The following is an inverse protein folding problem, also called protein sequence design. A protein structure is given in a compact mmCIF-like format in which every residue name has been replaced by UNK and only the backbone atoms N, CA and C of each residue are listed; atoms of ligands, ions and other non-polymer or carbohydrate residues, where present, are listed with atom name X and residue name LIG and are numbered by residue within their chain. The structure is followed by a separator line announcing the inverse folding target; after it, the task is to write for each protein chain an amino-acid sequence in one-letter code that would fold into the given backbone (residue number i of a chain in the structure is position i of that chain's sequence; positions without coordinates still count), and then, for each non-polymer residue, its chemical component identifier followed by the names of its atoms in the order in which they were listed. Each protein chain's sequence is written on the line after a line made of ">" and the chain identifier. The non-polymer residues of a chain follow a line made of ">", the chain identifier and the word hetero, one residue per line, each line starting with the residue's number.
data_IF_578300781465
#
_entry.id   IF_578300781465
#
_cell.length_a   1.000
_cell.length_b   1.000
_cell.length_c   1.000
_cell.angle_alpha   90.00
_cell.angle_beta   90.00
_cell.angle_gamma   90.00
#
_symmetry.space_group_name_H-M   'P 1'
#
loop_
_entity.id
_entity.type
_entity.pdbx_description
1 polymer ?
#
# COMPACT_ATOMS: atom_id res chain seq x y z
N UNK A 1 -21.39 3.79 -10.13
CA UNK A 1 -20.49 4.75 -9.73
C UNK A 1 -19.99 5.78 -10.74
N UNK A 2 -18.90 4.78 -11.99
CA UNK A 2 -18.65 5.62 -13.12
C UNK A 2 -19.01 6.88 -13.71
N UNK A 3 -20.79 7.13 -13.41
CA UNK A 3 -21.37 8.18 -13.97
C UNK A 3 -21.12 9.43 -13.02
N UNK A 4 -20.88 8.96 -11.55
CA UNK A 4 -20.25 10.15 -10.54
C UNK A 4 -19.27 10.55 -10.91
N UNK A 5 -17.49 9.41 -10.58
CA UNK A 5 -17.03 10.29 -11.56
C UNK A 5 -17.01 11.08 -12.55
N UNK A 6 -17.62 10.76 -13.61
CA UNK A 6 -17.25 11.95 -14.56
C UNK A 6 -18.00 13.41 -14.41
N UNK A 7 -19.61 13.28 -13.98
CA UNK A 7 -20.13 14.13 -12.80
C UNK A 7 -18.87 15.27 -12.59
N UNK A 8 -18.24 14.55 -11.39
CA UNK A 8 -17.17 15.22 -10.50
C UNK A 8 -16.28 15.45 -10.99
N UNK A 9 -15.60 15.04 -12.02
CA UNK A 9 -14.46 15.83 -13.11
C UNK A 9 -14.60 17.16 -13.90
N UNK A 10 -15.94 16.56 -14.46
CA UNK A 10 -16.39 17.91 -15.03
C UNK A 10 -17.15 19.15 -13.83
N UNK A 11 -16.95 19.02 -12.87
CA UNK A 11 -18.20 19.77 -12.24
C UNK A 11 -16.84 20.47 -11.26
N UNK A 12 -15.47 20.19 -11.30
CA UNK A 12 -14.13 20.31 -10.72
C UNK A 12 -12.81 20.63 -12.00
N UNK A 13 -13.39 21.55 -12.90
CA UNK A 13 -12.12 21.45 -14.05
C UNK A 13 -10.42 21.90 -13.50
N UNK A 14 -10.46 22.54 -11.82
CA UNK A 14 -9.21 23.12 -11.40
C UNK A 14 -8.41 21.78 -11.08
N UNK A 15 -9.05 20.77 -10.72
CA UNK A 15 -8.73 19.64 -10.54
C UNK A 15 -7.63 18.69 -11.48
N UNK A 16 -6.34 18.42 -11.23
CA UNK A 16 -5.56 18.12 -12.43
C UNK A 16 -5.41 16.07 -12.14
N UNK A 17 -5.26 16.22 -10.99
CA UNK A 17 -5.43 15.03 -10.36
C UNK A 17 -6.19 13.71 -9.60
N UNK A 18 -6.59 13.01 -9.95
CA UNK A 18 -7.90 12.45 -9.40
C UNK A 18 -6.97 11.02 -8.24
N UNK A 19 -7.42 11.06 -6.84
CA UNK A 19 -6.72 10.21 -6.21
C UNK A 19 -7.81 9.12 -5.55
N UNK A 20 -7.29 7.78 -6.43
CA UNK A 20 -8.57 7.30 -5.59
C UNK A 20 -7.56 6.50 -4.42
N UNK A 21 -8.50 6.49 -3.19
CA UNK A 21 -8.51 5.32 -2.53
C UNK A 21 -8.69 4.05 -2.07
N UNK A 22 -8.27 3.41 -2.32
CA UNK A 22 -7.47 1.87 -2.41
C UNK A 22 -9.11 1.15 -3.51
N UNK A 23 -8.30 0.42 -4.15
CA UNK A 23 -9.42 -0.24 -4.83
C UNK A 23 -9.24 -1.86 -4.26
N UNK A 24 -8.96 -2.13 -2.95
CA UNK A 24 -8.74 -3.52 -2.36
C UNK A 24 -10.06 -3.80 -2.18
N UNK A 25 -9.92 -5.61 -1.72
CA UNK A 25 -10.50 -6.09 -1.74
C UNK A 25 -9.53 -6.96 -0.37
N UNK A 26 -9.43 -6.62 0.61
CA UNK A 26 -8.32 -7.29 1.68
C UNK A 26 -9.43 -7.78 2.32
N UNK A 27 -9.06 -9.08 2.69
CA UNK A 27 -9.84 -9.83 4.28
C UNK A 27 -8.67 -9.22 5.23
N UNK A 28 -9.21 -8.92 6.15
CA UNK A 28 -8.10 -8.63 7.85
C UNK A 28 -9.00 -10.26 8.38
N UNK A 29 -8.40 -11.42 8.86
CA UNK A 29 -8.47 -11.84 10.15
C UNK A 29 -8.19 -11.49 10.95
N UNK A 30 -9.56 -10.98 11.73
CA UNK A 30 -9.26 -10.40 13.60
C UNK A 30 -9.90 -11.55 14.19
N UNK A 31 -8.61 -11.74 15.32
CA UNK A 31 -9.26 -12.61 16.51
C UNK A 31 -9.61 -11.83 17.70
N UNK A 32 -10.63 -11.73 17.53
CA UNK A 32 -11.17 -11.20 19.03
C UNK A 32 -10.62 -11.80 20.73
N UNK A 33 -11.13 -11.01 21.63
CA UNK A 33 -10.37 -11.98 23.18
C UNK A 33 -10.79 -13.00 23.00
N UNK A 34 -11.89 -13.64 22.82
CA UNK A 34 -11.86 -15.41 22.98
C UNK A 34 -11.12 -16.00 21.62
N UNK A 35 -10.29 -15.44 20.84
CA UNK A 35 -9.60 -16.06 19.61
C UNK A 35 -10.79 -16.94 19.07
N UNK A 36 -12.31 -15.95 18.71
CA UNK A 36 -12.55 -16.15 17.59
C UNK A 36 -12.05 -15.33 16.20
N UNK A 37 -12.17 -16.11 15.05
CA UNK A 37 -11.73 -15.43 13.69
C UNK A 37 -13.06 -14.58 13.28
N UNK A 38 -12.80 -13.47 13.03
CA UNK A 38 -13.91 -12.82 12.26
C UNK A 38 -12.97 -12.28 11.01
N UNK A 39 -13.67 -12.61 9.74
CA UNK A 39 -13.04 -11.59 8.71
C UNK A 39 -13.82 -10.38 8.60
N UNK A 40 -12.73 -9.42 8.64
CA UNK A 40 -13.25 -7.48 8.27
C UNK A 40 -12.51 -7.74 6.80
N UNK A 41 -13.88 -7.41 6.45
CA UNK A 41 -13.25 -5.92 4.82
C UNK A 41 -12.74 -4.99 5.85
N UNK A 42 -11.24 -4.64 5.05
CA UNK A 42 -11.16 -2.58 6.09
C UNK A 42 -11.77 -1.85 5.76
N UNK A 43 -12.69 -1.86 4.94
CA UNK A 43 -13.64 -0.39 4.27
C UNK A 43 -15.45 -1.25 4.61
N UNK A 44 -15.31 -2.60 5.04
CA UNK A 44 -16.73 -2.94 5.10
C UNK A 44 -17.42 -3.21 3.63
N UNK A 45 -16.67 -3.52 2.90
CA UNK A 45 -16.55 -4.14 1.14
C UNK A 45 -16.68 -6.00 0.94
N UNK A 46 -18.22 -6.33 1.30
CA UNK A 46 -17.60 -7.47 1.49
C UNK A 46 -17.94 -7.80 -0.26
N UNK A 47 -17.14 -6.93 -1.59
CA UNK A 47 -17.55 -6.66 -2.65
C UNK A 47 -17.04 -8.07 -3.20
N UNK A 48 -15.75 -8.62 -2.90
CA UNK A 48 -14.60 -10.07 -3.28
C UNK A 48 -15.06 -11.00 -3.33
N UNK A 49 -16.68 -11.14 -1.74
CA UNK A 49 -17.85 -12.78 -1.22
C UNK A 49 -19.12 -11.82 -2.13
N UNK A 50 -19.36 -11.13 -2.93
CA UNK A 50 -20.66 -11.29 -3.26
C UNK A 50 -21.09 -12.23 -4.33
N UNK A 51 -22.33 -12.54 -3.73
CA UNK A 51 -22.83 -13.53 -5.02
C UNK A 51 -22.64 -12.69 -6.25
N UNK A 52 -22.83 -11.65 -6.58
CA UNK A 52 -21.99 -11.80 -8.15
C UNK A 52 -20.40 -11.97 -8.50
N UNK A 53 -19.66 -11.48 -7.56
CA UNK A 53 -17.98 -11.64 -7.73
C UNK A 53 -18.10 -13.32 -7.33
N UNK A 54 -18.89 -14.32 -6.99
CA UNK A 54 -18.43 -15.23 -6.40
C UNK A 54 -19.25 -16.15 -7.71
N UNK A 55 -20.14 -15.98 -8.37
CA UNK A 55 -20.52 -16.51 -9.73
C UNK A 55 -19.13 -16.51 -10.83
N UNK A 56 -19.01 -15.21 -10.88
CA UNK A 56 -17.82 -14.77 -11.69
C UNK A 56 -16.73 -15.75 -11.85
N UNK A 57 -16.22 -15.43 -10.24
CA UNK A 57 -15.26 -16.78 -9.56
C UNK A 57 -15.81 -18.50 -9.92
N UNK A 58 -16.45 -18.54 -10.27
CA UNK A 58 -16.93 -20.48 -10.45
C UNK A 58 -17.32 -20.13 -11.69
N UNK A 59 -17.49 -19.36 -12.72
CA UNK A 59 -17.39 -19.64 -13.83
C UNK A 59 -15.95 -19.56 -14.79
N UNK A 60 -15.11 -18.72 -13.79
CA UNK A 60 -13.97 -19.03 -14.51
C UNK A 60 -13.02 -19.97 -14.12
N UNK A 61 -13.34 -20.53 -12.88
CA UNK A 61 -12.24 -21.49 -12.48
C UNK A 61 -13.01 -22.94 -12.68
N UNK A 62 -14.16 -22.76 -12.81
CA UNK A 62 -15.02 -24.21 -13.32
C UNK A 62 -15.50 -25.24 -11.83
N UNK A 63 -15.36 -24.41 -10.65
CA UNK A 63 -15.98 -24.91 -9.62
C UNK A 63 -16.28 -24.03 -8.60
N UNK A 64 -16.70 -24.93 -7.67
CA UNK A 64 -17.52 -23.47 -6.43
C UNK A 64 -16.64 -23.06 -5.66
N UNK A 65 -16.97 -21.77 -5.11
CA UNK A 65 -16.69 -21.10 -4.20
C UNK A 65 -16.74 -21.77 -2.98
N UNK A 66 -15.38 -22.08 -2.06
CA UNK A 66 -15.66 -22.25 -0.50
C UNK A 66 -15.34 -20.90 0.35
N UNK A 67 -15.50 -21.02 1.41
CA UNK A 67 -14.69 -19.90 2.54
C UNK A 67 -13.34 -20.25 2.72
N UNK A 68 -13.14 -21.91 2.68
CA UNK A 68 -11.86 -21.88 3.00
C UNK A 68 -10.97 -21.98 2.44
N UNK A 69 -11.39 -21.37 0.66
CA UNK A 69 -10.16 -20.85 0.14
C UNK A 69 -9.61 -19.57 0.38
N UNK A 70 -10.37 -18.47 1.08
CA UNK A 70 -10.02 -17.25 1.62
C UNK A 70 -8.42 -17.56 2.56
N UNK A 71 -8.44 -18.77 3.45
CA UNK A 71 -8.02 -19.47 4.32
C UNK A 71 -6.82 -20.45 4.17
N UNK A 72 -7.15 -20.02 2.77
CA UNK A 72 -5.76 -21.33 2.23
C UNK A 72 -6.50 -22.85 3.14
N UNK A 73 -7.38 -23.10 3.12
CA UNK A 73 -8.05 -24.54 3.74
C UNK A 73 -7.04 -24.68 5.42
N UNK A 74 -7.26 -23.42 5.94
CA UNK A 74 -7.17 -23.21 7.54
C UNK A 74 -5.40 -23.20 7.92
N UNK A 75 -4.61 -22.81 6.56
CA UNK A 75 -3.27 -23.07 6.86
C UNK A 75 -3.16 -21.13 6.95
N UNK A 76 -4.13 -20.41 6.99
CA UNK A 76 -3.74 -19.04 6.64
C UNK A 76 -2.78 -18.06 5.74
N UNK A 77 -2.70 -18.84 4.66
CA UNK A 77 -1.03 -18.58 4.06
C UNK A 77 0.05 -18.68 4.65
N UNK A 78 0.18 -19.84 4.82
CA UNK A 78 1.45 -19.97 6.17
C UNK A 78 2.59 -19.93 4.96
N UNK A 79 3.72 -19.46 5.46
CA UNK A 79 5.19 -19.05 4.82
C UNK A 79 5.64 -20.07 4.78
N UNK A 80 5.61 -21.12 5.12
CA UNK A 80 6.28 -22.70 5.27
C UNK A 80 5.83 -23.39 4.35
N UNK A 81 4.57 -23.45 3.30
CA UNK A 81 4.22 -24.28 3.01
C UNK A 81 3.76 -23.37 1.11
N UNK A 82 3.64 -24.67 0.11
CA UNK A 82 2.59 -24.19 -0.81
C UNK A 82 1.79 -24.15 -0.72
N UNK A 83 1.04 -22.34 -0.90
CA UNK A 83 -0.38 -22.49 -1.08
C UNK A 83 -1.26 -23.03 -1.89
N UNK A 84 -2.41 -23.37 -1.36
CA UNK A 84 -3.43 -24.50 -2.40
C UNK A 84 -3.98 -23.96 -3.51
N UNK A 85 -3.80 -24.61 -4.41
CA UNK A 85 -5.12 -24.47 -5.70
C UNK A 85 -6.07 -23.28 -6.01
N UNK A 86 -6.40 -23.75 -5.03
CA UNK A 86 -8.04 -22.73 -4.90
C UNK A 86 -7.66 -21.36 -4.43
N UNK A 87 -6.70 -21.68 -2.65
CA UNK A 87 -6.36 -19.85 -2.41
C UNK A 87 -5.65 -18.96 -3.52
N UNK A 88 -4.32 -19.70 -4.78
CA UNK A 88 -4.15 -19.24 -5.29
C UNK A 88 -4.40 -18.57 -6.79
N UNK A 89 -6.15 -19.58 -7.20
CA UNK A 89 -6.73 -19.38 -7.99
C UNK A 89 -7.94 -17.97 -7.37
N UNK A 90 -8.14 -18.25 -6.45
CA UNK A 90 -8.63 -17.14 -5.65
C UNK A 90 -8.08 -15.80 -5.78
N UNK A 91 -7.32 -15.88 -5.59
CA UNK A 91 -6.17 -14.79 -5.44
C UNK A 91 -6.00 -14.09 -6.44
N UNK A 92 -5.90 -14.70 -7.90
CA UNK A 92 -5.04 -14.17 -9.16
C UNK A 92 -6.44 -13.93 -9.86
N UNK A 93 -7.84 -14.58 -9.63
CA UNK A 93 -9.18 -13.59 -9.95
C UNK A 93 -9.67 -12.22 -9.47
N UNK A 94 -9.25 -12.21 -8.29
CA UNK A 94 -9.18 -10.88 -7.44
C UNK A 94 -8.45 -10.27 -7.92
N UNK A 95 -7.46 -10.15 -8.51
CA UNK A 95 -6.51 -9.42 -8.98
C UNK A 95 -7.07 -8.78 -10.52
N UNK A 96 -7.21 -9.73 -10.74
CA UNK A 96 -7.91 -9.40 -12.26
C UNK A 96 -9.07 -8.52 -12.65
N UNK A 97 -10.11 -8.56 -11.18
CA UNK A 97 -11.27 -7.67 -11.42
C UNK A 97 -11.17 -6.85 -10.56
N UNK A 98 -10.22 -6.74 -9.83
CA UNK A 98 -9.66 -5.25 -8.92
C UNK A 98 -9.16 -4.91 -10.17
N UNK A 99 -8.40 -5.15 -10.61
CA UNK A 99 -7.45 -4.55 -11.89
C UNK A 99 -8.29 -3.71 -13.11
N UNK A 100 -8.97 -4.46 -13.42
CA UNK A 100 -10.40 -4.08 -14.53
C UNK A 100 -10.97 -2.99 -13.88
N UNK A 101 -11.60 -2.87 -12.87
CA UNK A 101 -12.88 -1.94 -12.27
C UNK A 101 -11.85 -0.96 -11.79
N UNK A 102 -10.41 -1.07 -11.44
CA UNK A 102 -9.02 0.69 -11.43
C UNK A 102 -9.63 0.56 -13.02
N UNK A 103 -8.97 -0.07 -13.94
CA UNK A 103 -9.00 0.57 -15.12
C UNK A 103 -9.78 0.89 -15.87
N UNK A 104 -11.07 0.82 -15.81
CA UNK A 104 -12.37 1.33 -16.10
C UNK A 104 -12.68 2.77 -15.65
N UNK A 105 -12.37 3.27 -14.29
CA UNK A 105 -12.08 4.34 -13.44
C UNK A 105 -10.85 5.29 -14.24
N UNK A 106 -9.62 4.42 -14.31
CA UNK A 106 -8.57 5.49 -15.04
C UNK A 106 -8.57 5.97 -16.32
N UNK A 107 -9.00 4.96 -17.32
CA UNK A 107 -9.68 5.21 -18.60
C UNK A 107 -10.70 6.52 -18.58
N UNK A 108 -11.65 6.86 -17.78
CA UNK A 108 -12.78 7.52 -17.35
C UNK A 108 -12.04 8.77 -17.30
N UNK A 109 -11.12 8.91 -16.32
CA UNK A 109 -10.01 9.58 -15.53
C UNK A 109 -9.36 10.62 -16.89
N UNK A 110 -8.48 9.95 -17.70
CA UNK A 110 -7.91 10.25 -18.85
C UNK A 110 -8.32 10.82 -19.53
N UNK A 111 -9.65 10.35 -20.15
CA UNK A 111 -10.53 10.29 -21.83
C UNK A 111 -11.11 12.09 -21.10
N UNK A 112 -11.62 12.48 -19.66
CA UNK A 112 -11.49 13.70 -19.15
C UNK A 112 -9.89 15.11 -18.90
N UNK A 113 -9.04 14.37 -19.28
CA UNK A 113 -7.82 14.97 -19.04
C UNK A 113 -7.06 15.30 -17.79
N UNK A 114 -7.52 13.92 -16.96
CA UNK A 114 -7.15 14.59 -15.50
C UNK A 114 -6.29 12.70 -15.41
N UNK A 115 -4.77 13.32 -14.85
CA UNK A 115 -4.30 11.96 -14.26
C UNK A 115 -4.82 11.24 -12.89
N UNK A 116 -4.27 9.92 -13.23
CA UNK A 116 -4.86 8.99 -12.08
C UNK A 116 -4.29 8.32 -10.83
N UNK A 117 -4.11 8.80 -10.34
CA UNK A 117 -3.00 8.66 -8.81
C UNK A 117 -3.90 7.63 -7.55
N UNK A 118 -3.44 6.74 -7.41
CA UNK A 118 -3.73 5.86 -6.30
C UNK A 118 -3.10 5.64 -4.84
N UNK A 119 -3.47 5.35 -4.34
CA UNK A 119 -3.46 5.48 -2.53
C UNK A 119 -3.52 4.07 -2.59
N UNK A 120 -2.42 3.91 -1.99
CA UNK A 120 -1.73 2.13 -2.18
C UNK A 120 -2.58 1.63 -0.11
N UNK A 121 -2.37 2.54 0.50
CA UNK A 121 -3.04 2.20 1.72
C UNK A 121 -1.61 1.12 2.51
N UNK A 122 -1.65 0.85 4.29
CA UNK A 122 -0.74 0.97 4.50
C UNK A 122 -0.73 -0.77 4.65
N UNK A 123 -1.39 -1.31 4.48
CA UNK A 123 -1.35 -3.24 4.28
C UNK A 123 -0.61 -3.24 2.69
N UNK A 124 -1.01 -2.50 1.90
CA UNK A 124 -0.46 -3.20 0.60
C UNK A 124 0.86 -3.16 0.22
N UNK A 125 1.57 -2.12 0.68
CA UNK A 125 2.96 -2.44 0.41
C UNK A 125 3.48 -3.04 0.85
N UNK A 126 4.18 -4.38 0.26
CA UNK A 126 5.16 -5.43 0.33
C UNK A 126 4.09 -6.34 0.62
N UNK A 127 3.33 -6.50 0.10
CA UNK A 127 2.01 -7.77 -0.51
C UNK A 127 1.96 -8.43 -1.77
N UNK A 128 2.08 -7.39 -2.37
CA UNK A 128 1.54 -7.52 -3.75
C UNK A 128 2.73 -8.06 -4.86
N UNK A 129 2.44 -8.70 -5.86
CA UNK A 129 3.61 -8.48 -6.62
C UNK A 129 2.69 -7.35 -7.70
N UNK A 130 3.47 -6.47 -7.86
CA UNK A 130 2.92 -5.58 -9.11
C UNK A 130 3.05 -6.11 -10.64
N UNK A 131 2.42 -7.12 -10.69
CA UNK A 131 2.48 -7.62 -11.87
C UNK A 131 1.88 -7.34 -13.35
N UNK A 132 1.47 -7.75 -14.28
CA UNK A 132 0.80 -6.80 -15.29
C UNK A 132 -0.21 -6.44 -15.64
N UNK A 133 -1.02 -7.03 -14.51
CA UNK A 133 -2.18 -6.64 -14.21
C UNK A 133 -2.94 -5.67 -13.28
N UNK A 134 -0.97 -5.15 -12.34
CA UNK A 134 -1.50 -3.50 -12.03
C UNK A 134 -0.66 -2.66 -12.80
N UNK A 135 -0.04 -3.02 -13.99
CA UNK A 135 0.46 -2.52 -15.38
C UNK A 135 -0.95 -1.88 -16.08
N UNK A 136 -1.49 -2.69 -16.30
CA UNK A 136 -2.45 -2.68 -16.93
C UNK A 136 -3.35 -1.62 -16.50
N UNK A 137 -3.65 -1.17 -15.19
CA UNK A 137 -4.58 -0.44 -15.00
C UNK A 137 -4.44 0.93 -16.01
N UNK A 138 -3.10 0.93 -15.56
CA UNK A 138 -2.49 2.82 -16.39
C UNK A 138 -2.49 3.36 -15.58
N UNK A 139 -2.42 3.42 -14.18
CA UNK A 139 -2.09 4.65 -13.30
C UNK A 139 -0.74 5.77 -13.34
N UNK A 140 -1.17 7.05 -13.44
CA UNK A 140 0.09 7.94 -13.56
C UNK A 140 1.23 7.70 -12.40
N UNK A 141 0.50 8.11 -11.04
CA UNK A 141 1.02 7.99 -10.02
C UNK A 141 0.66 6.78 -9.03
N UNK A 142 1.25 6.66 -7.61
CA UNK A 142 0.78 5.29 -6.58
C UNK A 142 1.77 6.72 -5.81
N UNK A 143 0.58 6.68 -4.41
CA UNK A 143 1.15 7.27 -2.60
C UNK A 143 0.63 6.17 -1.96
N UNK A 144 1.98 5.90 -1.10
CA UNK A 144 2.02 4.84 -0.22
C UNK A 144 2.48 6.04 1.39
N UNK A 145 1.79 5.49 2.39
CA UNK A 145 2.51 5.71 3.54
C UNK A 145 4.04 5.12 3.52
N UNK A 146 5.04 6.09 4.35
CA UNK A 146 6.67 6.04 3.94
C UNK A 146 6.64 5.58 5.81
N UNK A 147 6.57 4.57 6.31
CA UNK A 147 6.68 4.27 7.62
C UNK A 147 8.37 4.30 8.42
N UNK A 148 9.12 3.42 7.07
CA UNK A 148 10.30 3.09 7.06
C UNK A 148 10.60 3.09 5.85
N UNK A 149 12.23 2.76 5.79
CA UNK A 149 13.09 2.79 4.85
C UNK A 149 12.49 1.39 3.59
N UNK A 150 12.05 0.38 3.97
CA UNK A 150 11.71 -0.76 3.24
C UNK A 150 10.25 -0.32 2.41
N UNK A 151 9.15 0.24 3.40
CA UNK A 151 8.10 0.94 2.56
C UNK A 151 8.78 1.63 1.43
N UNK A 152 9.47 2.93 2.19
CA UNK A 152 10.00 3.68 0.84
C UNK A 152 10.34 3.06 -0.39
N UNK A 153 11.18 1.91 -0.22
CA UNK A 153 11.62 1.29 -1.59
C UNK A 153 10.48 0.70 -2.12
N UNK A 154 9.26 0.03 -1.27
CA UNK A 154 8.99 -0.72 -2.34
C UNK A 154 7.54 0.20 -3.14
N UNK A 155 7.62 1.29 -2.56
CA UNK A 155 6.67 2.87 -3.52
C UNK A 155 7.87 2.58 -4.42
N UNK A 156 9.23 3.19 -4.19
CA UNK A 156 9.72 3.52 -5.62
C UNK A 156 10.02 2.60 -6.21
N UNK A 157 9.64 1.11 -6.41
CA UNK A 157 10.23 -0.06 -6.85
C UNK A 157 8.62 -0.45 -7.51
N UNK A 158 7.54 0.76 -7.64
CA UNK A 158 6.79 0.28 -8.50
C UNK A 158 6.92 0.25 -9.95
N UNK A 159 6.70 -0.67 -10.48
CA UNK A 159 6.59 -0.29 -12.07
C UNK A 159 5.65 0.22 -12.51
N UNK A 160 5.45 0.86 -13.81
CA UNK A 160 4.52 1.41 -14.72
C UNK A 160 3.64 2.29 -14.20
N UNK A 161 4.34 3.34 -13.39
CA UNK A 161 3.88 4.89 -13.00
C UNK A 161 4.65 5.42 -13.59
N UNK A 162 4.36 6.78 -13.89
CA UNK A 162 4.97 8.09 -14.49
C UNK A 162 5.88 8.77 -12.81
N UNK A 163 4.97 8.25 -11.79
CA UNK A 163 6.25 8.99 -10.62
C UNK A 163 5.28 8.36 -9.47
N UNK A 164 6.29 8.69 -8.10
CA UNK A 164 5.58 7.65 -7.31
C UNK A 164 5.90 8.54 -6.09
N UNK A 165 4.91 8.62 -4.98
CA UNK A 165 4.55 9.18 -3.66
C UNK A 165 4.44 9.06 -2.46
N UNK A 166 5.92 9.24 -1.49
CA UNK A 166 5.74 9.19 -0.18
C UNK A 166 4.66 9.66 0.67
N UNK A 167 3.50 9.30 1.48
CA UNK A 167 3.17 9.46 2.77
C UNK A 167 4.07 10.02 3.29
N UNK A 168 4.72 10.86 4.05
CA UNK A 168 5.43 11.38 5.34
C UNK A 168 4.16 11.44 6.30
N UNK A 169 4.70 11.07 7.43
CA UNK A 169 4.09 10.39 8.89
C UNK A 169 2.32 10.01 8.97
N UNK A 170 3.05 8.13 8.83
CA UNK A 170 1.47 7.42 8.34
C UNK A 170 0.52 7.00 9.13
N UNK A 171 0.86 7.56 10.35
CA UNK A 171 -0.55 7.88 11.33
C UNK A 171 -0.79 9.18 11.88
N UNK A 172 -2.12 9.12 11.92
CA UNK A 172 -2.97 9.72 11.78
C UNK A 172 -3.97 10.19 12.81
N UNK A 173 -4.37 11.36 13.43
CA UNK A 173 -5.34 11.35 14.02
C UNK A 173 -4.82 12.04 15.24
N UNK A 174 -6.04 11.91 16.22
CA UNK A 174 -6.29 11.58 17.58
C UNK A 174 -4.75 10.85 17.98
N UNK A 175 -4.32 10.32 17.31
CA UNK A 175 -3.75 9.07 17.97
C UNK A 175 -1.81 10.10 18.13
N UNK A 176 -1.79 10.86 17.27
CA UNK A 176 -0.39 11.46 17.08
C UNK A 176 -0.61 13.33 17.55
N UNK A 177 -1.55 13.84 17.10
CA UNK A 177 -2.36 15.11 17.04
C UNK A 177 -3.49 15.30 18.03
N UNK A 178 -2.71 14.88 19.45
CA UNK A 178 -4.17 15.58 20.71
C UNK A 178 -2.99 16.52 21.62
N UNK A 179 -3.77 16.73 22.71
CA UNK A 179 -2.76 17.68 23.65
C UNK A 179 -1.83 16.70 24.32
N UNK A 180 -1.08 17.01 24.75
CA UNK A 180 0.40 16.32 25.09
C UNK A 180 1.07 15.21 24.59
N UNK A 181 0.41 15.15 22.89
CA UNK A 181 1.04 14.35 22.20
C UNK A 181 2.32 15.00 21.42
N UNK A 182 3.09 14.37 20.66
CA UNK A 182 4.78 15.01 20.23
C UNK A 182 4.77 14.35 18.71
N UNK A 183 3.90 15.23 18.08
CA UNK A 183 4.22 15.32 16.56
C UNK A 183 5.49 15.14 15.65
N UNK A 184 5.98 16.07 16.90
CA UNK A 184 7.41 16.61 15.75
C UNK A 184 8.39 15.33 16.33
N UNK A 185 8.41 15.05 17.67
CA UNK A 185 9.32 13.68 17.74
C UNK A 185 9.01 12.43 17.00
N UNK A 186 8.07 12.38 16.69
CA UNK A 186 7.06 10.73 15.52
C UNK A 186 7.34 10.94 14.54
N UNK A 187 7.49 12.09 13.81
CA UNK A 187 8.29 13.44 12.48
C UNK A 187 9.43 12.86 12.32
N UNK A 188 10.59 13.06 13.81
CA UNK A 188 12.08 12.67 13.38
C UNK A 188 11.69 11.32 13.12
N UNK A 189 11.48 10.66 14.06
CA UNK A 189 11.65 9.09 13.94
C UNK A 189 11.65 7.98 13.11
N UNK A 190 10.29 8.66 12.25
CA UNK A 190 9.59 8.22 10.51
C UNK A 190 10.74 8.94 10.01
N UNK A 191 11.21 10.31 9.76
CA UNK A 191 12.00 10.97 8.86
C UNK A 191 13.09 10.02 8.80
N UNK A 192 14.03 9.79 9.74
CA UNK A 192 14.95 9.28 10.04
C UNK A 192 15.45 8.28 9.39
N UNK A 193 14.42 6.84 9.37
CA UNK A 193 14.50 5.69 9.06
C UNK A 193 14.01 5.72 7.55
N UNK A 194 13.34 6.69 6.85
CA UNK A 194 12.75 6.78 5.81
C UNK A 194 13.83 7.13 4.57
N UNK A 195 14.49 8.80 5.45
CA UNK A 195 15.31 8.89 4.18
C UNK A 195 16.78 8.09 3.89
N UNK A 196 16.97 6.64 4.80
CA UNK A 196 17.84 6.09 4.37
C UNK A 196 17.47 5.67 3.00
N UNK A 197 16.35 4.74 3.05
CA UNK A 197 15.91 4.56 1.31
C UNK A 197 16.20 5.32 0.16
N UNK A 198 16.01 6.54 0.42
CA UNK A 198 15.94 7.97 -0.90
C UNK A 198 17.20 7.71 -1.63
N UNK A 199 18.08 7.39 -0.23
CA UNK A 199 19.45 7.70 -1.33
C UNK A 199 19.85 6.48 -2.17
N UNK A 200 19.02 5.06 -2.34
CA UNK A 200 19.12 3.86 -2.80
C UNK A 200 18.22 4.02 -3.90
N UNK A 201 17.32 4.82 -4.05
CA UNK A 201 16.00 4.99 -5.24
C UNK A 201 15.16 5.82 -4.84
N UNK A 202 14.96 7.17 -5.36
CA UNK A 202 14.40 8.26 -4.67
C UNK A 202 13.09 8.11 -5.21
N UNK A 203 11.61 8.36 -3.96
CA UNK A 203 10.48 8.39 -4.84
C UNK A 203 10.63 10.28 -5.09
N UNK A 204 9.81 10.73 -6.01
CA UNK A 204 9.42 11.32 -7.01
C UNK A 204 8.73 12.80 -6.07
N UNK A 205 8.78 12.32 -5.50
CA UNK A 205 7.07 13.30 -4.17
C UNK A 205 7.65 12.57 -3.00
N UNK A 206 7.66 13.62 -1.87
CA UNK A 206 7.04 13.48 -0.16
C UNK A 206 6.44 14.41 0.43
N UNK A 207 5.53 14.52 1.19
CA UNK A 207 4.78 15.30 2.10
C UNK A 207 4.19 14.54 2.83
N UNK A 208 3.48 15.74 3.73
CA UNK A 208 2.36 15.12 4.88
C UNK A 208 1.01 14.93 4.19
N UNK A 209 0.53 13.32 4.33
CA UNK A 209 -0.51 12.67 4.00
C UNK A 209 -1.91 12.46 5.14
N UNK A 210 -1.78 13.53 6.38
CA UNK A 210 -2.87 13.05 7.12
C UNK A 210 -3.57 14.70 7.08
N UNK A 211 -4.62 14.40 8.19
CA UNK A 211 -5.84 15.91 8.22
C UNK A 211 -4.65 17.05 8.17
N UNK A 212 -4.86 17.97 7.61
CA UNK A 212 -4.03 19.46 7.71
C UNK A 212 -4.81 20.33 8.85
N UNK A 213 -5.99 20.30 8.89
CA UNK A 213 -6.78 20.55 9.89
C UNK A 213 -5.88 20.08 11.26
N UNK A 214 -5.79 19.28 11.64
CA UNK A 214 -5.26 18.58 12.89
C UNK A 214 -3.63 19.03 13.12
N UNK A 215 -3.02 19.08 12.22
CA UNK A 215 -1.11 19.48 12.09
C UNK A 215 -1.22 20.86 12.30
N UNK A 216 -2.36 21.64 12.30
CA UNK A 216 -2.25 23.18 11.88
C UNK A 216 -2.52 23.73 13.22
N UNK A 217 -2.89 23.34 13.79
CA UNK A 217 -2.71 23.03 15.80
C UNK A 217 -1.47 22.91 16.45
N UNK A 218 0.05 22.63 15.67
CA UNK A 218 0.89 22.32 16.06
C UNK A 218 1.76 22.87 15.23
N UNK A 219 2.26 24.24 15.07
CA UNK A 219 3.08 25.09 14.43
C UNK A 219 4.35 24.36 14.11
N UNK A 220 5.04 23.69 15.40
CA UNK A 220 6.15 23.25 15.08
C UNK A 220 6.08 22.14 14.17
N UNK A 221 5.07 21.28 14.47
CA UNK A 221 5.02 20.06 13.42
C UNK A 221 4.96 20.68 11.58
N UNK A 222 4.34 21.71 12.06
CA UNK A 222 4.51 22.33 10.33
C UNK A 222 5.92 22.63 9.88
N UNK A 223 6.33 23.27 10.55
CA UNK A 223 7.65 24.28 10.53
C UNK A 223 8.63 22.87 10.19
N UNK A 224 8.76 21.75 11.16
CA UNK A 224 9.48 20.22 11.07
C UNK A 224 9.35 19.85 9.39
N UNK A 225 7.92 19.97 8.66
CA UNK A 225 7.51 19.75 7.71
C UNK A 225 8.36 20.36 6.78
N UNK A 226 8.40 21.14 6.82
CA UNK A 226 8.79 22.22 5.58
C UNK A 226 10.69 22.41 5.72
N UNK A 227 10.46 22.17 6.67
CA UNK A 227 12.66 21.13 7.03
C UNK A 227 12.74 20.05 5.89
N UNK A 228 11.30 19.11 6.35
CA UNK A 228 11.97 17.82 5.95
C UNK A 228 11.64 17.39 4.22
N UNK A 229 10.92 18.97 3.63
CA UNK A 229 10.81 18.96 2.49
C UNK A 229 11.85 19.25 1.65
N UNK A 230 12.34 20.49 2.53
CA UNK A 230 13.37 21.33 1.76
C UNK A 230 15.00 20.12 1.91
N UNK A 231 15.24 19.32 3.02
CA UNK A 231 15.74 18.35 2.62
C UNK A 231 15.65 17.04 1.60
N UNK A 232 14.42 16.91 1.88
CA UNK A 232 13.93 15.56 0.58
C UNK A 232 14.34 16.74 -0.68
N UNK A 233 13.71 17.53 -0.95
CA UNK A 233 14.18 18.47 -2.73
C UNK A 233 15.93 18.83 -2.74
N UNK A 234 16.55 19.28 -2.20
CA UNK A 234 17.87 18.97 -2.30
C UNK A 234 18.51 17.56 -2.19
N UNK A 235 18.09 16.34 -1.17
CA UNK A 235 18.81 15.50 -1.74
C UNK A 235 18.02 14.36 -3.29
N UNK A 236 17.23 14.90 -3.20
CA UNK A 236 16.16 14.50 -4.71
C UNK A 236 17.11 15.23 -5.89
N UNK A 237 17.64 16.15 -5.61
CA UNK A 237 18.22 16.82 -6.89
C UNK A 237 19.75 16.52 -6.99
N UNK A 238 20.30 16.17 -6.02
CA UNK A 238 21.67 15.73 -5.96
C UNK A 238 21.16 14.58 -6.64
N UNK A 239 20.36 13.27 -6.62
CA UNK A 239 20.65 12.37 -6.79
C UNK A 239 19.48 11.71 -8.05
N UNK A 240 18.99 12.68 -8.22
CA UNK A 240 17.83 12.44 -9.52
C UNK A 240 18.73 12.13 -11.10
N UNK A 241 18.37 10.82 -11.42
CA UNK A 241 19.02 10.61 -12.74
C UNK A 241 20.40 10.09 -12.74
N UNK A 242 21.00 9.73 -11.24
CA UNK A 242 22.28 8.80 -10.48
C UNK A 242 21.62 7.41 -10.87
N UNK A 243 22.71 6.94 -10.92
CA UNK A 243 22.55 5.38 -10.71
C UNK A 243 23.42 4.64 -9.37
N UNK A 244 22.77 4.65 -7.94
CA UNK A 244 23.56 4.38 -7.20
C UNK A 244 24.59 3.07 -7.43
N UNK A 245 25.71 3.05 -7.32
CA UNK A 245 26.44 1.70 -6.68
C UNK A 245 25.95 1.18 -5.30
N UNK A 246 25.38 -0.65 -5.69
CA UNK A 246 25.32 -1.25 -4.31
C UNK A 246 26.41 -2.51 -4.31
N UNK A 247 26.95 -2.10 -3.63
CA UNK A 247 27.47 -3.62 -2.95
C UNK A 247 26.70 -4.44 -2.45
N UNK A 248 26.78 -5.44 -3.33
CA UNK A 248 26.10 -6.59 -3.22
C UNK A 248 26.15 -7.60 -2.51
N UNK A 249 26.23 -8.21 -1.00
CA UNK A 249 26.38 -8.75 -0.28
C UNK A 249 25.82 -9.72 0.21
N UNK A 250 24.60 -9.81 0.27
CA UNK A 250 23.37 -10.14 0.52
C UNK A 250 22.50 -10.70 -0.29
N UNK A 251 21.51 -11.73 -0.64
CA UNK A 251 20.53 -11.92 -1.74
C UNK A 251 19.76 -12.57 -0.21
N UNK A 252 18.63 -11.61 -0.68
CA UNK A 252 17.39 -12.09 0.05
C UNK A 252 16.49 -12.83 -0.72
N UNK A 253 16.13 -14.18 -0.71
CA UNK A 253 15.21 -14.72 -1.39
C UNK A 253 13.44 -15.12 -1.31
N UNK A 254 12.65 -13.76 -2.34
CA UNK A 254 11.23 -13.69 -2.22
C UNK A 254 10.38 -14.49 -2.75
N UNK A 255 10.45 -15.45 -1.90
CA UNK A 255 9.80 -16.26 -2.77
C UNK A 255 8.05 -16.41 -1.99
N UNK A 256 7.32 -15.12 -2.05
CA UNK A 256 6.20 -15.32 -1.26
C UNK A 256 5.29 -14.22 -1.97
N UNK A 257 5.75 -13.36 -3.31
CA UNK A 257 5.05 -12.35 -4.03
C UNK A 257 4.18 -13.06 -4.55
N UNK A 258 3.95 -14.00 -5.26
CA UNK A 258 2.25 -13.98 -5.63
C UNK A 258 1.49 -14.74 -5.15
N UNK A 259 1.64 -15.13 -3.72
CA UNK A 259 0.80 -15.96 -3.32
C UNK A 259 0.48 -15.23 -2.05
N UNK A 260 0.50 -13.98 -1.84
CA UNK A 260 0.55 -13.58 -0.43
C UNK A 260 0.29 -12.13 -1.10
N UNK A 261 0.08 -11.78 -2.33
CA UNK A 261 -0.61 -10.53 -2.60
C UNK A 261 -1.55 -9.95 -1.96
N UNK A 262 -2.67 -10.73 -1.58
CA UNK A 262 -3.69 -10.54 -1.00
C UNK A 262 -4.04 -11.17 0.51
N UNK A 263 -2.74 -11.59 1.28
CA UNK A 263 -3.04 -11.88 2.55
C UNK A 263 -3.83 -11.58 3.35
N UNK A 264 -4.22 -12.59 4.13
CA UNK A 264 -4.82 -12.21 5.34
C UNK A 264 -4.01 -11.96 6.17
N UNK A 265 -3.92 -10.34 6.86
CA UNK A 265 -3.69 -10.51 7.82
C UNK A 265 -3.89 -10.82 9.24
N UNK A 266 -3.18 -11.40 10.01
CA UNK A 266 -3.90 -12.01 10.96
C UNK A 266 -3.94 -11.27 12.11
N UNK A 267 -4.66 -10.40 12.35
CA UNK A 267 -4.52 -9.55 13.43
C UNK A 267 -5.15 -9.79 14.64
N UNK A 268 -4.36 -10.17 15.98
CA UNK A 268 -5.18 -10.54 17.13
C UNK A 268 -5.02 -9.16 17.93
N UNK A 269 -6.17 -9.02 18.30
CA UNK A 269 -6.21 -8.15 19.84
C UNK A 269 -5.21 -7.76 20.37
N UNK A 270 -4.77 -6.60 20.33
CA UNK A 270 -3.23 -5.80 20.77
C UNK A 270 -1.98 -6.90 20.08
N UNK A 271 -2.00 -8.31 19.98
CA UNK A 271 -0.97 -8.91 19.40
C UNK A 271 -1.10 -9.21 18.03
N UNK A 272 -0.65 -8.11 17.23
CA UNK A 272 -0.32 -8.54 15.56
C UNK A 272 0.53 -10.02 15.91
N UNK A 273 0.13 -10.46 15.29
CA UNK A 273 0.66 -12.00 14.92
C UNK A 273 1.95 -11.31 14.24
N UNK A 274 2.49 -10.91 14.08
CA UNK A 274 3.99 -10.32 13.08
C UNK A 274 4.12 -11.53 12.85
N UNK A 275 4.15 -12.31 11.49
CA UNK A 275 4.78 -13.11 11.01
C UNK A 275 6.31 -12.95 11.02
N UNK A 276 6.86 -14.17 11.92
CA UNK A 276 8.31 -13.79 12.51
C UNK A 276 9.31 -13.26 11.72
N UNK A 277 9.03 -13.35 10.83
CA UNK A 277 10.29 -12.62 9.18
C UNK A 277 9.24 -12.03 8.54
N UNK A 278 8.71 -10.58 8.76
CA UNK A 278 8.73 -9.36 7.28
C UNK A 278 9.21 -9.53 6.35
N UNK A 279 8.68 -9.62 5.54
CA UNK A 279 9.97 -9.28 4.39
C UNK A 279 10.65 -7.65 4.73
N UNK A 280 9.58 -6.72 4.88
CA UNK A 280 10.07 -5.09 5.78
C UNK A 280 11.42 -5.43 6.56
N UNK A 281 11.00 -6.58 7.70
CA UNK A 281 12.46 -6.84 9.11
C UNK A 281 12.98 -6.91 8.07
N UNK A 282 13.54 -7.89 7.48
CA UNK A 282 14.51 -8.33 6.86
C UNK A 282 15.69 -7.34 6.37
N UNK A 283 14.75 -6.80 5.86
CA UNK A 283 15.55 -5.45 4.45
C UNK A 283 16.24 -4.60 5.06
N UNK A 284 15.23 -4.05 6.56
CA UNK A 284 15.54 -3.09 7.53
C UNK A 284 16.69 -3.28 8.19
N UNK A 285 16.72 -4.64 8.97
CA UNK A 285 17.51 -5.10 9.75
C UNK A 285 19.29 -4.91 8.63
N UNK A 286 18.92 -5.46 7.37
CA UNK A 286 20.21 -5.53 6.97
C UNK A 286 20.62 -4.11 6.62
N UNK A 287 19.61 -3.22 6.24
CA UNK A 287 20.63 -2.02 6.03
C UNK A 287 20.47 -1.09 7.46
N UNK A 288 20.97 -1.51 8.36
CA UNK A 288 20.92 -1.06 10.31
C UNK A 288 22.43 -1.51 10.06
N UNK A 289 22.87 -2.42 9.16
CA UNK A 289 24.43 -3.34 9.68
C UNK A 289 25.33 -2.85 8.11
N UNK A 290 24.72 -1.80 7.16
CA UNK A 290 25.25 -1.57 6.32
C UNK A 290 25.23 -0.45 5.86
N UNK A 291 24.98 0.55 6.71
CA UNK A 291 25.31 2.07 6.92
C UNK A 291 26.26 2.62 7.81
#
# INVERSE_FOLDING_TARGET
>A
SMQRLRKFIAEHPYVDVIRYTTFFHQFTLVFDELKREKYVDWYGYSASVSPYILEQFEQEVGYRFRPEFIIDQGYYNNQYRVPSREFKDFMAFQRREVAKLAKEMVDITHELGKEAMMFLGDHWIGTEPFLDEFKSIGLDAVVGSVGNGATLRLISDIPGVKYTEGRFLPYFFPDTFHEGGDPVKEGKENWVTARRAILRKPIDRIGYGGYLKLALQFPEFIDYIKSVCDEFRLLYTNIRGTTPYCIKTVAVLNSWGRARSWGCHMVHHALYQKQNYSYAGVIERSEEHTS
#
